data_IF_350725441294
#
_entry.id   IF_350725441294
#
_cell.length_a   1.000
_cell.length_b   1.000
_cell.length_c   1.000
_cell.angle_alpha   90.00
_cell.angle_beta   90.00
_cell.angle_gamma   90.00
#
_symmetry.space_group_name_H-M   'P 1'
#
loop_
_entity.id
_entity.type
_entity.pdbx_description
1 polymer ?
#
# COMPACT_ATOMS: atom_id res chain seq x y z
N UNK A 1 -12.16 59.66 -15.58
CA UNK A 1 -12.52 58.34 -15.41
C UNK A 1 -11.98 57.21 -14.24
N UNK A 2 -12.43 56.96 -13.20
CA UNK A 2 -11.19 56.29 -11.96
C UNK A 2 -11.80 55.19 -12.25
N UNK A 3 -11.09 54.15 -11.98
CA UNK A 3 -11.13 52.41 -12.12
C UNK A 3 -11.62 52.17 -10.88
N UNK A 4 -13.26 50.80 -11.28
CA UNK A 4 -13.84 50.49 -10.47
C UNK A 4 -12.36 49.20 -9.43
N UNK A 5 -12.78 49.05 -8.37
CA UNK A 5 -11.90 48.06 -7.62
C UNK A 5 -12.95 46.53 -7.94
N UNK A 6 -11.93 45.97 -8.37
CA UNK A 6 -12.20 44.90 -8.30
C UNK A 6 -12.62 43.86 -6.70
N UNK A 7 -14.03 43.22 -6.61
CA UNK A 7 -14.51 42.36 -5.75
C UNK A 7 -13.10 41.14 -4.99
N UNK A 8 -12.59 40.83 -4.61
CA UNK A 8 -12.17 40.40 -4.03
C UNK A 8 -12.70 39.28 -3.40
N UNK A 9 -12.87 37.86 -4.21
CA UNK A 9 -13.56 36.32 -3.99
C UNK A 9 -12.72 36.07 -2.63
N UNK A 10 -13.65 36.56 -1.50
CA UNK A 10 -13.67 35.70 -0.44
C UNK A 10 -13.25 34.21 -0.46
N UNK A 11 -11.92 33.89 -0.07
CA UNK A 11 -11.61 32.27 0.15
C UNK A 11 -12.91 31.76 0.45
N UNK A 12 -13.57 31.07 0.55
CA UNK A 12 -14.21 30.05 1.15
C UNK A 12 -13.39 28.95 2.50
N UNK A 13 -13.26 28.99 3.47
CA UNK A 13 -12.89 28.98 4.98
C UNK A 13 -13.44 27.27 4.29
N UNK A 14 -12.46 25.93 4.22
CA UNK A 14 -12.78 24.55 4.37
C UNK A 14 -12.98 24.44 5.58
N UNK A 15 -14.48 24.11 6.06
CA UNK A 15 -14.56 23.31 7.37
C UNK A 15 -13.70 21.66 7.24
N UNK A 16 -13.34 21.69 8.41
CA UNK A 16 -12.25 20.36 8.31
C UNK A 16 -13.34 19.29 8.87
N UNK A 17 -13.69 18.69 8.06
CA UNK A 17 -14.42 17.38 8.39
C UNK A 17 -13.55 15.92 8.53
N UNK A 18 -13.98 16.00 10.05
CA UNK A 18 -13.67 14.64 10.33
C UNK A 18 -13.96 13.69 9.79
N UNK A 19 -12.48 13.16 8.90
CA UNK A 19 -12.87 11.78 8.74
C UNK A 19 -12.69 10.51 10.09
N UNK A 20 -13.77 9.94 9.88
CA UNK A 20 -13.75 8.41 10.69
C UNK A 20 -13.44 7.02 9.82
N UNK A 21 -12.30 7.14 10.06
CA UNK A 21 -11.70 5.48 9.40
C UNK A 21 -12.34 4.28 9.83
N UNK A 22 -12.94 3.55 8.69
CA UNK A 22 -13.21 2.28 9.47
C UNK A 22 -12.08 1.05 10.17
N UNK A 23 -12.36 0.56 11.22
CA UNK A 23 -11.92 -0.55 12.19
C UNK A 23 -12.48 -2.11 11.93
N UNK A 24 -13.48 -1.86 10.91
CA UNK A 24 -13.95 -3.29 10.85
C UNK A 24 -15.26 -3.17 9.44
N UNK A 25 -15.01 -4.58 9.10
CA UNK A 25 -15.85 -4.91 7.81
C UNK A 25 -14.83 -5.12 6.46
N UNK A 26 -15.28 -5.06 5.74
CA UNK A 26 -14.15 -5.58 4.01
C UNK A 26 -14.39 -4.13 3.42
N UNK A 27 -12.91 -4.00 3.12
CA UNK A 27 -12.63 -3.21 1.74
C UNK A 27 -13.19 -3.39 0.83
N UNK A 28 -14.12 -2.81 -0.34
CA UNK A 28 -14.02 -3.04 -1.67
C UNK A 28 -12.80 -3.46 -2.09
N UNK A 29 -12.51 -4.61 -2.28
CA UNK A 29 -11.34 -4.73 -3.44
C UNK A 29 -11.06 -6.05 -3.85
N UNK A 30 -11.02 -5.73 -5.49
CA UNK A 30 -11.09 -6.99 -6.42
C UNK A 30 -9.75 -7.24 -6.95
N UNK A 31 -9.29 -7.99 -6.17
CA UNK A 31 -8.00 -8.83 -6.51
C UNK A 31 -7.90 -9.22 -8.17
N UNK A 32 -8.82 -10.07 -8.80
CA UNK A 32 -9.11 -10.36 -9.79
C UNK A 32 -8.58 -9.67 -10.97
N UNK A 33 -9.25 -8.05 -11.36
CA UNK A 33 -8.89 -7.39 -11.75
C UNK A 33 -7.69 -6.63 -11.29
N UNK A 34 -6.73 -6.14 -10.02
CA UNK A 34 -5.40 -6.16 -10.25
C UNK A 34 -4.60 -6.90 -10.37
N UNK A 35 -4.71 -8.48 -10.62
CA UNK A 35 -3.64 -9.13 -10.94
C UNK A 35 -3.38 -9.31 -12.16
N UNK A 36 -4.39 -8.82 -12.79
CA UNK A 36 -4.55 -8.89 -14.76
C UNK A 36 -3.28 -8.12 -14.92
N UNK A 37 -2.83 -7.42 -14.22
CA UNK A 37 -1.38 -6.21 -14.88
C UNK A 37 -0.35 -6.21 -13.39
N UNK A 38 0.72 -5.79 -13.82
CA UNK A 38 1.81 -5.41 -12.85
C UNK A 38 1.36 -4.56 -12.56
N UNK A 39 1.62 -4.33 -11.10
CA UNK A 39 0.91 -3.11 -10.21
C UNK A 39 2.92 -1.92 -10.38
N UNK A 40 2.08 -0.99 -10.55
CA UNK A 40 3.65 0.17 -10.23
C UNK A 40 3.42 1.38 -9.54
N UNK A 41 4.52 1.46 -8.37
CA UNK A 41 4.51 2.64 -7.79
C UNK A 41 5.68 3.75 -7.90
N UNK A 42 5.35 4.58 -7.62
CA UNK A 42 6.36 5.81 -8.59
C UNK A 42 6.13 6.76 -7.57
N UNK A 43 7.82 6.80 -6.66
CA UNK A 43 8.07 8.20 -6.19
C UNK A 43 9.23 8.96 -6.29
N UNK A 44 8.60 10.37 -7.50
CA UNK A 44 9.96 11.20 -7.73
C UNK A 44 10.19 10.56 -8.84
N UNK A 45 11.41 10.30 -9.33
CA UNK A 45 12.29 9.63 -10.98
C UNK A 45 12.51 8.33 -10.37
N UNK A 46 11.86 7.46 -9.42
CA UNK A 46 11.64 6.13 -9.35
C UNK A 46 10.95 5.43 -9.01
N UNK A 47 10.76 4.35 -9.71
CA UNK A 47 9.45 3.26 -10.04
C UNK A 47 10.05 1.79 -9.51
N UNK A 48 8.90 1.42 -8.70
CA UNK A 48 8.66 -0.42 -8.08
C UNK A 48 7.92 -1.09 -8.79
N UNK A 49 8.50 -2.55 -9.43
CA UNK A 49 7.23 -3.06 -9.87
C UNK A 49 6.63 -4.13 -9.03
N UNK A 50 5.28 -4.74 -8.68
CA UNK A 50 5.17 -5.30 -8.44
C UNK A 50 3.87 -6.96 -8.64
N UNK A 51 4.01 -8.04 -8.78
CA UNK A 51 3.14 -9.24 -9.78
C UNK A 51 2.57 -9.20 -8.44
N UNK A 52 1.03 -9.42 -8.68
CA UNK A 52 -0.27 -9.82 -7.43
C UNK A 52 -0.14 -11.09 -7.87
N UNK A 53 -0.39 -11.80 -6.48
CA UNK A 53 -1.23 -13.32 -6.66
C UNK A 53 -2.44 -12.99 -5.35
N UNK A 54 -3.66 -13.36 -5.85
CA UNK A 54 -4.79 -13.45 -5.03
C UNK A 54 -4.75 -14.85 -4.34
N UNK A 55 -5.49 -14.60 -3.04
CA UNK A 55 -5.68 -15.54 -2.03
C UNK A 55 -4.42 -15.93 -1.53
N UNK A 56 -3.16 -15.54 -1.42
CA UNK A 56 -2.05 -16.01 -1.18
C UNK A 56 -1.48 -14.99 0.07
N UNK A 57 -0.45 -15.30 0.97
CA UNK A 57 0.46 -15.01 1.66
C UNK A 57 1.64 -15.51 1.68
N UNK A 58 3.21 -15.14 1.80
CA UNK A 58 4.05 -15.39 1.85
C UNK A 58 4.27 -15.34 3.39
N UNK A 59 4.65 -16.87 3.95
CA UNK A 59 4.70 -17.61 5.15
C UNK A 59 5.99 -18.08 5.33
N UNK A 60 6.76 -17.53 6.61
CA UNK A 60 7.80 -18.21 7.27
C UNK A 60 8.19 -16.78 8.60
N UNK A 61 9.64 -17.66 9.28
CA UNK A 61 9.85 -17.03 10.40
C UNK A 61 10.51 -15.32 10.26
N UNK A 62 9.76 -14.44 10.57
CA UNK A 62 11.00 -13.26 10.88
C UNK A 62 10.53 -12.71 9.22
N UNK A 63 9.67 -12.94 8.52
CA UNK A 63 9.46 -12.41 7.62
C UNK A 63 8.86 -10.88 6.79
N UNK A 64 8.02 -10.64 7.60
CA UNK A 64 7.30 -9.47 8.19
C UNK A 64 8.30 -9.00 8.79
N UNK A 65 8.76 -7.61 7.68
CA UNK A 65 9.70 -6.12 8.47
C UNK A 65 8.63 -5.53 9.56
N UNK A 66 7.43 -4.34 9.31
CA UNK A 66 6.54 -3.97 9.69
C UNK A 66 4.59 -4.53 9.10
N UNK A 67 3.99 -4.75 10.12
CA UNK A 67 3.09 -4.90 9.88
C UNK A 67 2.03 -3.31 10.42
N UNK A 68 1.11 -2.96 9.30
CA UNK A 68 -0.13 -1.95 9.35
C UNK A 68 -0.82 -1.74 9.03
N UNK A 69 -1.84 -0.94 9.25
CA UNK A 69 -3.62 -1.01 8.79
C UNK A 69 -3.00 0.12 7.31
N UNK A 70 -3.86 -0.46 6.33
CA UNK A 70 -3.86 -0.11 5.34
C UNK A 70 -5.46 -0.05 4.47
N UNK A 71 -5.78 0.72 4.22
CA UNK A 71 -7.04 1.20 3.65
C UNK A 71 -7.16 0.71 1.61
N UNK A 72 -6.12 0.63 1.30
CA UNK A 72 -6.31 -0.04 -0.43
C UNK A 72 -4.82 -0.83 -0.06
N UNK A 73 -5.39 -1.06 -1.29
CA UNK A 73 -3.82 -2.43 -1.85
C UNK A 73 -2.60 -1.53 -2.50
N UNK A 74 -3.09 -0.24 -3.20
CA UNK A 74 -2.14 0.58 -3.49
C UNK A 74 -1.47 1.28 -2.19
N UNK A 75 -1.87 1.37 -0.99
CA UNK A 75 -1.27 2.04 0.05
C UNK A 75 0.25 0.76 0.71
N UNK A 76 -0.43 -0.35 0.80
CA UNK A 76 0.37 -1.56 1.01
C UNK A 76 1.76 -1.92 0.32
N UNK A 77 1.39 -1.56 -1.38
CA UNK A 77 2.51 -1.33 -1.87
C UNK A 77 3.20 -0.42 -2.08
N UNK A 78 2.36 1.02 -1.91
CA UNK A 78 3.80 2.18 -1.68
C UNK A 78 4.33 1.93 -0.27
N UNK A 79 3.63 1.70 0.54
CA UNK A 79 4.74 1.65 1.77
C UNK A 79 6.11 0.63 1.14
N UNK A 80 5.81 -0.39 0.58
CA UNK A 80 7.44 -1.27 0.35
C UNK A 80 8.19 -0.50 -0.13
N UNK A 81 7.27 0.27 -1.50
CA UNK A 81 8.38 1.02 -2.25
C UNK A 81 9.43 2.26 -1.67
N UNK A 82 7.95 2.94 -0.58
CA UNK A 82 8.63 3.86 0.86
C UNK A 82 9.81 3.01 1.29
N UNK A 83 9.55 2.69 2.20
CA UNK A 83 10.20 1.78 2.90
C UNK A 83 12.03 1.62 2.36
N UNK A 84 11.83 0.90 0.82
CA UNK A 84 13.49 1.11 -0.22
C UNK A 84 13.77 2.34 -0.13
N UNK A 85 13.05 3.32 -0.76
CA UNK A 85 13.26 4.58 -1.03
C UNK A 85 14.06 5.36 -0.03
N UNK A 86 13.25 4.99 1.49
CA UNK A 86 14.17 5.88 1.72
C UNK A 86 15.54 4.86 2.91
N UNK A 87 15.57 3.59 3.05
CA UNK A 87 16.14 2.91 2.87
C UNK A 87 17.41 2.90 1.80
N UNK A 88 17.43 3.31 0.94
CA UNK A 88 18.03 3.44 -0.64
C UNK A 88 18.74 1.90 -0.49
N UNK A 89 17.77 1.30 -0.50
CA UNK A 89 18.16 -0.77 -0.54
C UNK A 89 16.52 -1.19 -1.02
N UNK A 90 16.64 -2.39 -1.54
CA UNK A 90 15.83 -3.05 -1.48
C UNK A 90 15.61 -4.33 -0.37
N UNK A 91 15.12 -3.75 0.68
CA UNK A 91 14.94 -4.51 2.26
C UNK A 91 13.67 -5.03 1.80
N UNK A 92 12.55 -3.98 1.55
CA UNK A 92 11.22 -5.01 1.09
C UNK A 92 10.49 -5.53 -0.13
N UNK A 93 10.54 -6.80 -0.04
CA UNK A 93 10.71 -7.73 -1.47
C UNK A 93 9.08 -8.15 -1.54
N UNK A 94 8.41 -7.55 -1.02
CA UNK A 94 6.92 -7.82 -1.09
C UNK A 94 5.73 -7.80 -0.20
N UNK A 95 4.83 -7.73 0.10
CA UNK A 95 3.61 -7.33 0.99
C UNK A 95 2.50 -8.86 0.89
N UNK A 96 1.78 -8.65 1.98
CA UNK A 96 0.83 -9.25 2.02
C UNK A 96 -0.32 -8.19 2.42
N UNK A 97 -1.51 -8.22 1.76
CA UNK A 97 -2.94 -7.30 2.12
C UNK A 97 -3.63 -8.30 2.15
N UNK A 98 -4.61 -7.78 3.50
CA UNK A 98 -6.05 -8.81 3.71
C UNK A 98 -6.98 -7.29 3.43
N UNK A 99 -7.92 -7.74 2.85
CA UNK A 99 -9.18 -6.68 3.03
C UNK A 99 -10.03 -6.65 3.86
N UNK A 100 -10.23 -8.00 4.52
CA UNK A 100 -11.27 -7.67 5.40
C UNK A 100 -10.38 -7.52 7.24
N UNK A 101 -10.94 -6.35 7.71
CA UNK A 101 -10.41 -5.21 8.57
C UNK A 101 -11.04 -5.88 9.82
N UNK A 102 -12.22 -6.72 9.89
CA UNK A 102 -12.78 -7.34 11.05
C UNK A 102 -12.38 -9.21 11.12
N UNK A 103 -11.53 -9.31 10.82
CA UNK A 103 -10.48 -10.37 10.97
C UNK A 103 -9.30 -9.94 11.19
N UNK A 104 -8.93 -9.25 10.41
CA UNK A 104 -6.92 -8.91 10.35
C UNK A 104 -6.44 -7.86 11.50
N UNK A 105 -7.64 -7.06 11.89
CA UNK A 105 -7.00 -6.48 13.23
C UNK A 105 -7.33 -6.43 14.16
N UNK A 106 -8.30 -7.42 15.01
CA UNK A 106 -7.96 -8.25 15.87
C UNK A 106 -7.02 -9.58 16.04
N UNK A 107 -6.71 -9.77 14.74
CA UNK A 107 -5.92 -10.96 14.95
C UNK A 107 -4.50 -11.02 14.77
N UNK A 108 -4.14 -9.95 13.96
CA UNK A 108 -2.99 -9.55 13.39
C UNK A 108 -2.17 -7.90 13.70
N UNK A 109 -3.42 -7.36 14.75
CA UNK A 109 -2.59 -5.93 14.35
C UNK A 109 -2.57 -4.67 13.17
N UNK A 110 -3.07 -5.75 11.92
CA UNK A 110 -2.63 -4.93 10.90
C UNK A 110 -3.37 -5.40 9.96
N UNK A 111 -3.60 -5.28 8.55
CA UNK A 111 -4.07 -5.57 7.61
C UNK A 111 -3.23 -5.81 6.49
N UNK A 112 -1.99 -4.77 6.48
CA UNK A 112 -0.77 -4.93 5.50
C UNK A 112 0.35 -5.14 5.97
N UNK A 113 1.29 -5.78 5.69
CA UNK A 113 2.40 -6.99 5.88
C UNK A 113 4.05 -6.49 5.08
N UNK A 114 4.70 -6.01 5.56
CA UNK A 114 5.71 -5.97 4.65
C UNK A 114 6.99 -6.78 4.73
N UNK A 115 7.08 -7.68 3.41
CA UNK A 115 8.34 -8.90 3.84
C UNK A 115 9.59 -8.60 3.54
N UNK A 116 10.42 -8.77 4.08
CA UNK A 116 12.39 -9.34 3.63
C UNK A 116 12.29 -9.63 3.03
N UNK A 117 11.92 -10.97 2.60
CA UNK A 117 12.40 -12.27 1.36
C UNK A 117 10.74 -12.91 1.34
N UNK A 118 10.75 -13.73 0.22
CA UNK A 118 9.63 -14.17 -0.48
C UNK A 118 10.14 -15.85 -0.24
N UNK A 119 9.40 -16.37 0.70
CA UNK A 119 9.40 -17.94 0.46
C UNK A 119 8.74 -18.83 -0.17
N UNK A 120 8.16 -19.65 0.45
CA UNK A 120 6.75 -20.43 -0.34
C UNK A 120 5.44 -19.57 -0.12
N UNK A 121 4.76 -19.61 -0.74
CA UNK A 121 3.55 -18.54 -0.78
C UNK A 121 2.57 -20.17 0.00
N UNK A 122 1.55 -20.01 0.56
CA UNK A 122 0.31 -20.49 1.29
C UNK A 122 -0.98 -19.54 1.03
N UNK A 123 -1.83 -20.46 0.88
CA UNK A 123 -3.61 -19.81 0.32
C UNK A 123 -3.90 -19.30 1.22
N UNK A 124 -4.78 -18.25 1.37
CA UNK A 124 -5.28 -17.55 2.37
C UNK A 124 -6.73 -17.49 1.76
N UNK A 125 -7.46 -17.43 2.86
CA UNK A 125 -9.28 -16.63 2.72
C UNK A 125 -9.30 -15.74 1.71
N UNK A 126 -10.48 -16.08 0.86
CA UNK A 126 -11.07 -15.00 -0.21
C UNK A 126 -10.73 -13.72 0.24
N UNK A 127 -10.45 -12.54 0.22
CA UNK A 127 -9.87 -11.02 0.03
C UNK A 127 -8.46 -10.74 0.98
N UNK A 128 -7.56 -11.58 0.18
CA UNK A 128 -6.17 -11.42 0.60
C UNK A 128 -5.87 -11.25 -0.75
N UNK A 129 -4.26 -10.95 -0.49
CA UNK A 129 -3.21 -10.65 -2.28
C UNK A 129 -2.09 -10.43 -1.57
N UNK A 130 -1.11 -11.30 -1.72
CA UNK A 130 0.55 -11.48 -2.11
C UNK A 130 0.84 -10.67 -3.63
N UNK A 131 1.86 -9.72 -3.35
CA UNK A 131 2.52 -9.03 -3.73
C UNK A 131 4.22 -9.20 -3.70
N UNK A 132 4.57 -9.86 -5.01
CA UNK A 132 6.10 -9.70 -4.80
C UNK A 132 6.78 -8.59 -6.00
N UNK A 133 7.79 -7.82 -5.31
CA UNK A 133 8.77 -7.00 -6.07
C UNK A 133 9.61 -8.10 -7.10
N UNK A 134 9.27 -7.38 -8.30
CA UNK A 134 10.03 -7.85 -9.19
C UNK A 134 10.90 -6.81 -10.17
N UNK A 135 10.78 -5.31 -9.91
CA UNK A 135 11.76 -4.66 -10.50
C UNK A 135 11.60 -3.31 -9.51
N UNK A 136 12.59 -3.01 -9.35
CA UNK A 136 12.95 -1.81 -8.64
C UNK A 136 14.59 -0.88 -8.75
N UNK A 137 14.30 0.24 -8.23
CA UNK A 137 15.43 1.01 -8.77
C UNK A 137 16.84 0.24 -8.61
N UNK A 138 18.07 0.71 -9.24
CA UNK A 138 19.58 0.35 -8.77
C UNK A 138 19.70 1.76 -7.83
N UNK A 139 19.83 0.96 -6.64
CA UNK A 139 20.33 2.40 -5.45
C UNK A 139 21.97 2.33 -5.76
N UNK A 140 22.13 3.24 -6.89
CA UNK A 140 24.00 2.90 -6.61
C UNK A 140 24.48 3.25 -5.51
N UNK A 141 25.47 2.60 -5.12
CA UNK A 141 26.37 3.28 -3.93
C UNK A 141 26.95 4.07 -3.91
N UNK A 142 27.17 5.20 -3.23
CA UNK A 142 27.45 6.64 -3.29
C UNK A 142 28.34 6.69 -2.31
#
# INVERSE_FOLDING_TARGET
AAPTPTAEAQGASATEDTIKVPTQGIIDFDCGRISTSRQVVTLGALSWGFDVSCMMDYVGPGIDIVGMTAYTFDDCIRACAMLNNFARNNTCLGVFFNANLTTSLPANHGNCFLKAYLPQMTAQPDLAAAAALVYSPRFMNQ
#
